data_IF_758377801347
#
_entry.id   IF_758377801347
#
_cell.length_a   1.000
_cell.length_b   1.000
_cell.length_c   1.000
_cell.angle_alpha   90.00
_cell.angle_beta   90.00
_cell.angle_gamma   90.00
#
_symmetry.space_group_name_H-M   'P 1'
#
loop_
_entity.id
_entity.type
_entity.pdbx_description
1 polymer ?
#
# COMPACT_ATOMS: atom_id res chain seq x y z
N UNK A 1 3.02 -13.01 -7.74
CA UNK A 1 2.23 -12.27 -6.66
C UNK A 1 1.16 -13.00 -6.48
N UNK A 2 0.93 -12.93 -4.95
CA UNK A 2 -0.20 -13.87 -4.69
C UNK A 2 -1.38 -12.66 -3.60
N UNK A 3 -2.22 -12.80 -4.25
CA UNK A 3 -3.40 -12.11 -3.44
C UNK A 3 -3.98 -13.06 -2.25
N UNK A 4 -3.96 -12.62 -0.94
CA UNK A 4 -4.72 -13.13 0.13
C UNK A 4 -6.21 -12.58 0.46
N UNK A 5 -6.40 -13.31 1.17
CA UNK A 5 -8.25 -12.58 2.30
C UNK A 5 -9.10 -12.23 1.14
N UNK A 6 -9.83 -11.49 1.68
CA UNK A 6 -11.48 -11.74 1.10
C UNK A 6 -11.28 -10.52 0.39
N UNK A 7 -11.14 -10.65 -0.74
CA UNK A 7 -11.52 -9.68 -1.62
C UNK A 7 -12.76 -10.45 -2.11
N UNK A 8 -14.25 -10.03 -2.04
CA UNK A 8 -15.36 -10.28 -2.82
C UNK A 8 -15.46 -8.92 -3.71
N UNK A 9 -15.57 -9.42 -5.20
CA UNK A 9 -15.81 -8.65 -6.37
C UNK A 9 -15.08 -7.59 -6.28
N UNK A 10 -13.75 -7.82 -6.29
CA UNK A 10 -12.87 -6.92 -6.15
C UNK A 10 -12.62 -5.90 -4.66
N UNK A 11 -13.38 -5.70 -4.12
CA UNK A 11 -13.73 -4.77 -2.65
C UNK A 11 -13.25 -5.67 -1.55
N UNK A 12 -12.47 -5.42 -0.39
CA UNK A 12 -12.41 -5.67 1.18
C UNK A 12 -10.79 -5.45 1.01
N UNK A 13 -10.38 -5.78 1.91
CA UNK A 13 -8.96 -6.47 2.88
C UNK A 13 -7.90 -7.16 1.43
N UNK A 14 -6.59 -7.06 1.45
CA UNK A 14 -5.93 -7.52 0.84
C UNK A 14 -4.39 -7.68 1.55
N UNK A 15 -4.11 -8.85 1.18
CA UNK A 15 -2.60 -9.13 1.67
C UNK A 15 -1.92 -9.47 -0.03
N UNK A 16 -0.83 -8.51 -0.27
CA UNK A 16 -0.24 -9.75 -1.23
C UNK A 16 1.72 -9.49 -0.88
N UNK A 17 2.06 -10.75 -1.51
CA UNK A 17 2.82 -11.18 -1.28
C UNK A 17 4.06 -11.44 -2.08
N UNK A 18 5.16 -11.33 -1.94
CA UNK A 18 5.96 -11.27 -3.11
C UNK A 18 6.50 -12.80 -3.69
N UNK A 19 7.04 -12.94 -4.39
CA UNK A 19 7.43 -14.32 -4.79
C UNK A 19 7.85 -14.85 -3.27
N UNK A 20 9.08 -14.57 -2.74
CA UNK A 20 9.53 -15.15 -1.86
C UNK A 20 8.38 -15.49 -0.43
N UNK A 21 7.27 -15.05 -0.64
CA UNK A 21 6.47 -15.26 0.63
C UNK A 21 6.18 -14.21 1.68
N UNK A 22 7.09 -12.56 1.25
CA UNK A 22 7.10 -11.54 2.03
C UNK A 22 5.87 -11.29 1.68
N UNK A 23 5.50 -10.17 2.59
CA UNK A 23 4.34 -9.26 2.72
C UNK A 23 4.90 -8.02 1.63
N UNK A 24 4.06 -7.81 0.87
CA UNK A 24 4.76 -6.32 -0.04
C UNK A 24 3.32 -5.45 0.21
N UNK A 25 2.31 -5.88 0.25
CA UNK A 25 1.03 -5.04 0.58
C UNK A 25 0.19 -5.42 1.36
N UNK A 26 -0.66 -4.47 2.07
CA UNK A 26 -1.35 -5.06 2.77
C UNK A 26 -2.78 -3.70 2.59
N UNK A 27 -3.89 -3.49 2.51
CA UNK A 27 -4.68 -2.15 2.61
C UNK A 27 -5.72 -2.96 2.14
N UNK A 28 -6.79 -1.95 1.46
CA UNK A 28 -7.93 -2.04 0.93
C UNK A 28 -8.41 -1.86 -0.10
N UNK A 29 -9.26 -2.48 -1.12
CA UNK A 29 -9.15 -2.43 -2.64
C UNK A 29 -10.90 -1.94 -2.72
N UNK A 30 -10.78 -1.78 -4.06
CA UNK A 30 -12.26 -1.00 -4.22
C UNK A 30 -12.51 -1.54 -6.02
N UNK A 31 -13.21 -2.35 -6.41
CA UNK A 31 -13.41 -2.39 -7.82
C UNK A 31 -12.02 -3.23 -8.17
N UNK A 32 -11.20 -3.82 -8.03
CA UNK A 32 -10.09 -4.12 -8.32
C UNK A 32 -9.18 -3.56 -7.95
N UNK A 33 -9.00 -2.45 -7.44
CA UNK A 33 -8.02 -1.73 -7.11
C UNK A 33 -7.64 -1.37 -5.98
N UNK A 34 -6.52 -0.83 -5.81
CA UNK A 34 -6.25 -0.28 -4.01
C UNK A 34 -7.46 1.20 -4.17
N UNK A 35 -7.71 1.25 -2.87
CA UNK A 35 -8.36 2.56 -2.71
C UNK A 35 -8.76 2.71 -1.02
N UNK A 36 -8.51 3.67 -0.52
CA UNK A 36 -8.46 3.73 0.76
C UNK A 36 -7.05 3.68 1.54
N UNK A 37 -6.93 2.66 2.86
CA UNK A 37 -5.73 3.07 3.14
C UNK A 37 -4.42 2.07 2.82
N UNK A 38 -3.75 2.45 3.44
CA UNK A 38 -2.88 0.75 2.78
C UNK A 38 -1.48 0.76 3.16
N UNK A 39 -0.08 -0.06 3.07
CA UNK A 39 0.72 -0.11 3.42
C UNK A 39 1.52 -1.02 2.79
N UNK A 40 3.03 -0.33 1.99
CA UNK A 40 3.88 -1.20 1.34
C UNK A 40 5.05 -1.70 2.12
N UNK A 41 5.48 -2.55 1.81
CA UNK A 41 6.60 -3.00 2.09
C UNK A 41 7.69 -3.60 1.10
N UNK A 42 8.85 -3.23 1.39
CA UNK A 42 10.14 -3.68 0.60
C UNK A 42 10.63 -5.07 1.37
N UNK A 43 11.26 -5.76 1.14
CA UNK A 43 12.05 -6.85 1.90
C UNK A 43 11.25 -7.58 3.80
N UNK A 44 10.07 -7.02 3.68
CA UNK A 44 9.92 -7.17 5.06
C UNK A 44 9.27 -5.83 5.73
N UNK A 45 9.84 -4.73 4.97
CA UNK A 45 9.94 -3.54 6.02
C UNK A 45 9.12 -2.52 5.41
N UNK A 46 8.50 -2.17 6.61
CA UNK A 46 7.98 -0.84 6.11
C UNK A 46 8.13 0.38 5.51
N UNK A 47 7.76 0.51 4.03
CA UNK A 47 8.05 1.50 3.27
C UNK A 47 7.39 2.94 2.84
N UNK A 48 6.19 2.40 2.87
CA UNK A 48 5.05 4.18 2.97
C UNK A 48 4.06 3.18 3.84
N UNK A 49 3.12 4.35 4.50
CA UNK A 49 1.86 3.97 4.81
C UNK A 49 1.30 5.04 4.35
N UNK A 50 -0.12 4.78 3.77
CA UNK A 50 -1.09 6.35 3.20
C UNK A 50 -2.38 5.97 2.73
N UNK A 51 -3.13 6.91 1.82
CA UNK A 51 -3.96 6.96 0.65
C UNK A 51 -3.55 6.69 -0.39
N UNK A 52 -4.91 5.74 -1.17
CA UNK A 52 -4.92 5.30 -2.16
C UNK A 52 -5.84 5.38 -3.01
N UNK A 53 -6.28 6.27 -3.86
CA UNK A 53 -6.99 5.74 -4.74
C UNK A 53 -6.80 5.40 -6.39
N UNK A 54 -7.86 4.35 -7.12
CA UNK A 54 -7.95 3.78 -7.96
C UNK A 54 -6.27 3.21 -8.44
N UNK A 55 -5.74 2.86 -7.40
CA UNK A 55 -4.32 2.12 -7.46
C UNK A 55 -3.68 3.07 -6.74
N UNK A 56 -3.32 4.17 -6.70
CA UNK A 56 -2.35 5.27 -6.92
C UNK A 56 -2.51 5.98 -5.60
N UNK A 57 -1.17 6.19 -5.16
CA UNK A 57 -0.94 6.97 -3.91
C UNK A 57 -1.50 8.21 -4.46
N UNK A 58 -2.64 8.68 -3.05
CA UNK A 58 -3.20 9.70 -3.31
C UNK A 58 -4.21 10.13 -1.51
N UNK A 59 -3.57 11.33 -1.85
CA UNK A 59 -3.75 12.34 0.13
C UNK A 59 -2.68 11.73 0.78
N UNK A 60 -3.26 11.68 2.11
CA UNK A 60 -1.62 11.57 2.83
C UNK A 60 -1.09 10.33 2.99
N UNK A 61 0.43 10.47 2.86
CA UNK A 61 1.10 9.55 2.94
C UNK A 61 2.53 9.46 3.98
N UNK A 62 3.07 8.66 4.64
CA UNK A 62 4.35 8.77 4.97
C UNK A 62 5.17 7.48 4.65
N UNK A 63 6.20 7.88 4.23
CA UNK A 63 7.77 6.80 3.56
C UNK A 63 8.28 6.92 4.79
N UNK A 64 9.45 5.75 4.41
CA UNK A 64 10.28 5.49 5.83
C UNK A 64 11.43 4.39 5.16
N UNK A 65 12.59 4.95 6.10
CA UNK A 65 13.70 4.63 5.30
C UNK A 65 13.79 3.12 5.40
N UNK A 66 15.17 2.35 5.55
CA UNK A 66 15.18 1.09 5.64
C UNK A 66 15.45 0.92 6.95
N UNK A 67 15.63 1.91 7.77
CA UNK A 67 15.84 2.21 9.41
C UNK A 67 14.66 1.81 10.24
N UNK A 68 13.41 2.41 9.50
CA UNK A 68 12.28 2.54 9.96
C UNK A 68 12.09 3.75 10.31
N UNK A 69 13.07 4.71 9.96
CA UNK A 69 12.57 6.49 10.40
C UNK A 69 11.61 6.84 9.21
N UNK A 70 10.90 7.71 10.04
CA UNK A 70 10.21 8.48 8.89
C UNK A 70 11.05 9.48 8.22
N UNK A 71 11.14 9.18 6.83
CA UNK A 71 11.63 10.17 5.37
C UNK A 71 10.89 11.30 5.27
N UNK A 72 9.76 10.99 4.96
CA UNK A 72 8.74 11.78 4.49
C UNK A 72 7.21 11.80 4.88
N UNK A 73 6.32 13.13 4.74
CA UNK A 73 5.05 13.16 5.28
C UNK A 73 4.63 14.12 4.82
N UNK A 74 3.95 13.89 4.05
CA UNK A 74 2.82 14.98 2.97
C UNK A 74 1.61 14.44 2.56
N UNK A 75 1.61 15.05 1.23
CA UNK A 75 0.33 14.94 0.38
C UNK A 75 0.87 13.66 -1.01
N UNK A 76 0.27 13.45 -1.69
CA UNK A 76 0.25 12.80 -3.41
C UNK A 76 -1.22 13.32 -3.62
N UNK A 77 -0.62 13.16 -5.09
CA UNK A 77 -1.56 13.22 -5.79
C UNK A 77 -1.46 12.24 -7.35
N UNK A 78 -1.78 11.11 -7.31
CA UNK A 78 -2.17 10.44 -8.55
C UNK A 78 -0.64 9.86 -8.42
N UNK A 79 -0.08 9.20 -7.48
CA UNK A 79 1.06 8.56 -6.80
C UNK A 79 2.23 9.64 -7.31
N UNK A 80 2.33 10.47 -7.15
CA UNK A 80 3.25 11.57 -7.17
C UNK A 80 3.14 12.61 -6.11
N UNK A 81 4.27 13.10 -4.97
CA UNK A 81 3.98 13.58 -4.25
C UNK A 81 3.98 15.20 -4.69
N UNK A 82 2.88 15.62 -3.85
CA UNK A 82 2.77 16.98 -3.88
C UNK A 82 3.99 18.26 -3.40
#
# INVERSE_FOLDING_TARGET
MRLWNSVINGNGKVKEYDYKGKLRFEGEYLNGKMNGKGKEYKDGKLEFEGEYLNGLRNGKGKEYDYDGKLRFEGEYLNGEKL
#
